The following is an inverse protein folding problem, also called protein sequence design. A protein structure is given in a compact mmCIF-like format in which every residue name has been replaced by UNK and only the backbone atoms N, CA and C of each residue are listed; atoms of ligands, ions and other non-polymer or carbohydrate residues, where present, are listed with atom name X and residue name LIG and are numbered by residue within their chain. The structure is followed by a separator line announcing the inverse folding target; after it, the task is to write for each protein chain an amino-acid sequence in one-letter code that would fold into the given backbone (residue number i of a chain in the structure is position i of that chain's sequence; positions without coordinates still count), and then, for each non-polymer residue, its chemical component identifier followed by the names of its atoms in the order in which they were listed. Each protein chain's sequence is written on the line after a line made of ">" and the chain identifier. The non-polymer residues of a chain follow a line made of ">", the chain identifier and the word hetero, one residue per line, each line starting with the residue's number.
data_IF_660223683656
#
_entry.id   IF_660223683656
#
_cell.length_a   1.000
_cell.length_b   1.000
_cell.length_c   1.000
_cell.angle_alpha   90.00
_cell.angle_beta   90.00
_cell.angle_gamma   90.00
#
_symmetry.space_group_name_H-M   'P 1'
#
loop_
_entity.id
_entity.type
_entity.pdbx_description
1 polymer ?
#
# COMPACT_ATOMS: atom_id res chain seq x y z
N UNK A 1 -14.95 -15.19 45.52
CA UNK A 1 -14.56 -14.91 44.25
C UNK A 1 -13.73 -13.51 44.69
N UNK A 2 -12.40 -13.34 44.12
CA UNK A 2 -11.45 -12.27 44.02
C UNK A 2 -12.14 -11.47 43.15
N UNK A 3 -13.03 -10.31 43.03
CA UNK A 3 -13.59 -9.07 42.15
C UNK A 3 -12.71 -8.93 40.77
N UNK A 4 -13.05 -9.48 40.03
CA UNK A 4 -12.48 -9.16 38.42
C UNK A 4 -12.57 -7.62 38.42
N UNK A 5 -10.98 -7.24 38.46
CA UNK A 5 -10.66 -6.02 38.22
C UNK A 5 -11.12 -5.64 36.98
N UNK A 6 -11.92 -4.21 37.26
CA UNK A 6 -12.51 -4.17 35.86
C UNK A 6 -11.98 -4.15 34.76
N UNK A 7 -12.89 -5.25 33.71
CA UNK A 7 -12.39 -5.88 32.75
C UNK A 7 -12.56 -4.76 31.38
N UNK A 8 -12.11 -3.73 31.55
CA UNK A 8 -12.10 -1.88 30.75
C UNK A 8 -10.66 -1.82 30.18
N UNK A 9 -11.36 -1.84 28.66
CA UNK A 9 -9.88 -0.87 27.95
C UNK A 9 -9.76 0.45 28.30
N UNK A 10 -8.42 1.05 28.15
CA UNK A 10 -8.58 2.42 28.51
C UNK A 10 -7.57 2.94 26.78
N UNK A 11 -8.21 3.78 26.46
CA UNK A 11 -8.21 4.19 24.90
C UNK A 11 -7.33 5.71 25.41
N UNK A 12 -6.17 5.66 24.54
CA UNK A 12 -6.02 6.91 24.50
C UNK A 12 -5.72 7.38 22.87
N UNK A 13 -6.02 8.50 22.54
CA UNK A 13 -5.33 8.64 20.94
C UNK A 13 -4.25 8.29 20.57
N UNK A 14 -3.48 7.97 19.55
CA UNK A 14 -2.48 8.41 18.91
C UNK A 14 -2.27 9.35 18.17
N UNK A 15 -0.74 9.78 18.14
CA UNK A 15 -0.44 10.82 17.54
C UNK A 15 -1.14 10.98 16.21
N UNK A 16 -1.56 10.15 15.40
CA UNK A 16 -1.63 10.45 13.61
C UNK A 16 -3.02 10.23 13.77
N UNK A 17 -4.17 10.85 12.82
CA UNK A 17 -5.26 10.62 12.45
C UNK A 17 -4.85 10.15 11.15
N UNK A 18 -5.76 9.38 10.86
CA UNK A 18 -5.75 8.85 9.22
C UNK A 18 -6.87 9.60 8.81
N UNK A 19 -7.46 9.43 7.09
CA UNK A 19 -8.31 9.98 6.52
C UNK A 19 -9.59 9.36 7.11
N UNK A 20 -9.06 7.77 6.59
CA UNK A 20 -10.41 6.65 6.38
C UNK A 20 -10.90 6.50 7.80
N UNK A 21 -9.61 6.74 8.78
CA UNK A 21 -9.82 5.70 10.11
C UNK A 21 -9.00 6.62 11.10
N UNK A 22 -9.41 6.87 12.45
CA UNK A 22 -8.70 7.18 13.88
C UNK A 22 -8.14 6.32 14.62
N UNK A 23 -7.27 6.20 15.41
CA UNK A 23 -6.39 5.19 15.66
C UNK A 23 -5.96 5.30 17.34
N UNK A 24 -6.36 4.61 18.26
CA UNK A 24 -6.03 4.54 19.44
C UNK A 24 -4.86 3.69 20.12
N UNK A 25 -4.01 4.19 20.91
CA UNK A 25 -3.61 3.10 21.83
C UNK A 25 -4.70 2.43 22.50
N UNK A 26 -5.11 1.04 22.86
CA UNK A 26 -5.88 0.19 24.00
C UNK A 26 -4.25 -0.33 24.55
N UNK A 27 -5.17 -0.10 26.10
CA UNK A 27 -4.33 -1.08 27.11
C UNK A 27 -5.39 -1.70 27.76
N UNK A 28 -5.39 -3.10 28.62
CA UNK A 28 -5.87 -3.26 29.70
C UNK A 28 -5.23 -3.72 30.97
N UNK A 29 -5.91 -3.22 32.01
CA UNK A 29 -5.44 -3.34 33.36
C UNK A 29 -4.97 -4.68 34.10
N UNK A 30 -3.24 -5.49 33.90
CA UNK A 30 -3.01 -6.90 33.90
C UNK A 30 -2.74 -7.48 32.44
N UNK A 31 -3.28 -6.86 31.45
CA UNK A 31 -2.23 -7.28 30.11
C UNK A 31 -1.17 -6.91 29.98
N UNK A 32 0.08 -7.53 29.76
CA UNK A 32 1.03 -7.28 29.12
C UNK A 32 1.57 -6.49 28.10
N UNK A 33 0.63 -6.95 27.12
CA UNK A 33 0.12 -6.89 25.91
C UNK A 33 -0.70 -5.92 25.25
N UNK A 34 -0.29 -4.74 24.39
CA UNK A 34 -0.80 -3.50 24.26
C UNK A 34 -1.00 -3.33 22.57
N UNK A 35 -2.29 -2.79 22.74
CA UNK A 35 -3.41 -2.96 21.37
C UNK A 35 -2.97 -1.52 20.44
N UNK A 36 -3.44 -1.56 19.24
CA UNK A 36 -4.22 -0.58 18.20
C UNK A 36 -5.59 -0.78 18.10
N UNK A 37 -6.57 0.06 18.51
CA UNK A 37 -7.76 0.35 17.97
C UNK A 37 -7.86 1.09 16.92
N UNK A 38 -8.38 0.90 15.95
CA UNK A 38 -8.61 1.30 14.67
C UNK A 38 -10.11 1.34 14.21
N UNK A 39 -10.56 2.62 14.54
CA UNK A 39 -12.21 2.90 13.94
C UNK A 39 -12.72 3.61 12.97
N UNK A 40 -13.81 3.84 12.08
CA UNK A 40 -13.94 4.29 11.44
C UNK A 40 -14.20 5.92 11.22
N UNK A 41 -13.61 6.88 10.29
CA UNK A 41 -14.03 8.69 10.66
C UNK A 41 -15.05 9.09 10.95
N UNK A 42 -15.45 10.18 11.44
CA UNK A 42 -16.56 10.75 11.70
C UNK A 42 -17.22 11.41 10.82
N UNK A 43 -16.04 12.06 9.89
CA UNK A 43 -16.08 12.76 8.46
C UNK A 43 -16.62 12.37 7.59
N UNK A 44 -18.09 13.11 7.33
CA UNK A 44 -18.78 12.70 6.06
C UNK A 44 -18.32 12.62 4.90
N UNK A 45 -17.09 13.46 4.58
CA UNK A 45 -16.19 12.95 2.89
C UNK A 45 -15.58 12.02 3.09
N UNK A 46 -14.73 11.60 4.68
CA UNK A 46 -13.96 10.47 4.12
C UNK A 46 -14.94 8.85 4.81
N UNK A 47 -16.49 9.33 5.40
CA UNK A 47 -17.23 7.66 4.96
C UNK A 47 -17.83 7.87 3.99
N UNK A 48 -18.24 8.70 2.84
CA UNK A 48 -18.29 8.74 1.80
C UNK A 48 -17.42 7.98 0.50
N UNK A 49 -16.28 8.27 1.28
CA UNK A 49 -15.20 7.62 0.08
C UNK A 49 -15.02 6.07 0.99
N UNK A 50 -14.96 5.76 2.03
CA UNK A 50 -14.94 4.40 3.06
C UNK A 50 -16.03 3.34 2.11
N UNK A 51 -17.38 4.23 1.79
CA UNK A 51 -18.27 3.17 1.38
C UNK A 51 -18.21 3.25 -0.04
N UNK A 52 -17.93 4.09 -0.85
CA UNK A 52 -17.70 3.62 -2.07
C UNK A 52 -16.59 2.75 -2.37
N UNK A 53 -15.36 2.71 -1.55
CA UNK A 53 -14.62 1.98 -1.99
C UNK A 53 -14.65 0.11 -0.97
N UNK A 54 -15.11 0.28 0.04
CA UNK A 54 -15.29 -0.66 0.95
C UNK A 54 -14.27 -0.66 1.79
N UNK A 55 -13.53 0.31 2.52
CA UNK A 55 -12.52 0.32 3.11
C UNK A 55 -12.26 -0.53 4.49
N UNK A 56 -13.40 -0.79 5.28
CA UNK A 56 -13.25 -1.62 6.52
C UNK A 56 -13.64 -3.42 6.18
N UNK A 57 -14.37 -3.12 5.17
CA UNK A 57 -14.82 -4.82 4.81
C UNK A 57 -13.62 -5.47 3.99
N UNK A 58 -13.01 -4.42 3.20
CA UNK A 58 -12.23 -5.07 2.73
C UNK A 58 -10.77 -5.24 3.65
N UNK A 59 -10.11 -4.62 4.59
CA UNK A 59 -9.57 -4.79 5.64
C UNK A 59 -9.67 -5.78 6.60
N UNK A 60 -10.89 -5.79 7.20
CA UNK A 60 -11.70 -7.18 8.18
C UNK A 60 -10.71 -8.78 7.26
N UNK A 61 -11.53 -8.90 5.97
CA UNK A 61 -11.09 -10.05 4.95
C UNK A 61 -9.38 -9.91 4.58
N UNK A 62 -9.31 -8.99 4.76
CA UNK A 62 -7.36 -9.26 4.30
C UNK A 62 -6.77 -9.78 5.65
N UNK A 63 -7.02 -9.07 7.32
CA UNK A 63 -6.65 -9.86 8.21
C UNK A 63 -6.72 -10.92 8.47
N UNK A 64 -8.29 -11.74 8.18
CA UNK A 64 -8.59 -13.36 8.07
C UNK A 64 -8.05 -13.76 7.35
N UNK A 65 -7.58 -13.53 5.67
CA UNK A 65 -7.05 -14.19 5.20
C UNK A 65 -5.35 -14.44 5.43
N UNK A 66 -4.29 -12.55 6.24
CA UNK A 66 -3.17 -12.68 6.22
C UNK A 66 -3.32 -13.18 8.04
N UNK A 67 -4.08 -14.07 8.65
CA UNK A 67 -3.67 -14.90 9.83
C UNK A 67 -1.99 -15.82 9.82
N UNK A 68 -2.26 -16.54 9.07
CA UNK A 68 -1.18 -17.24 8.34
C UNK A 68 0.67 -16.67 8.98
N UNK A 69 0.16 -15.23 8.65
CA UNK A 69 1.27 -14.38 7.96
C UNK A 69 1.89 -13.38 9.67
N UNK A 70 0.64 -13.23 10.67
CA UNK A 70 0.38 -12.84 11.66
C UNK A 70 1.88 -12.74 12.99
N UNK A 71 2.16 -11.66 13.05
CA UNK A 71 3.46 -11.68 14.31
C UNK A 71 4.58 -11.90 13.41
N UNK A 72 4.48 -12.11 12.08
CA UNK A 72 5.95 -12.12 10.95
C UNK A 72 6.03 -10.92 10.18
N UNK A 73 4.76 -10.81 9.08
CA UNK A 73 4.89 -9.91 8.23
C UNK A 73 3.75 -8.91 8.12
N UNK A 74 2.54 -8.96 9.29
CA UNK A 74 1.32 -8.46 9.29
C UNK A 74 1.17 -8.23 11.14
N UNK A 75 0.51 -7.39 11.96
CA UNK A 75 0.23 -7.61 13.23
C UNK A 75 -0.56 -8.70 13.49
N UNK A 76 -0.88 -9.09 14.62
CA UNK A 76 -1.66 -9.85 14.92
C UNK A 76 -3.52 -9.06 15.20
N UNK A 77 -4.27 -9.71 14.38
CA UNK A 77 -5.77 -9.30 14.60
C UNK A 77 -6.15 -10.00 15.53
N UNK A 78 -6.54 -9.18 16.60
CA UNK A 78 -7.39 -9.60 17.59
C UNK A 78 -8.66 -9.79 17.80
N UNK A 79 -9.51 -8.67 17.21
CA UNK A 79 -10.82 -8.92 16.83
C UNK A 79 -10.79 -7.43 15.94
N UNK A 80 -12.20 -7.84 15.02
CA UNK A 80 -12.35 -7.05 13.83
C UNK A 80 -13.64 -7.13 12.89
N UNK A 81 -14.23 -6.02 12.65
CA UNK A 81 -15.62 -6.03 12.48
C UNK A 81 -15.90 -4.67 11.57
N UNK A 82 -16.88 -4.94 10.28
CA UNK A 82 -17.11 -4.49 9.35
C UNK A 82 -18.82 -3.83 9.39
N UNK A 83 -19.28 -2.90 9.03
CA UNK A 83 -20.50 -2.82 8.92
C UNK A 83 -20.79 -3.49 7.47
N UNK A 84 -22.03 -3.87 6.77
CA UNK A 84 -22.11 -4.64 5.72
C UNK A 84 -22.09 -3.62 4.55
N UNK A 85 -21.92 -2.07 3.97
CA UNK A 85 -21.41 -1.53 3.47
C UNK A 85 -19.68 -1.42 3.31
N UNK A 86 -19.40 -1.33 4.43
CA UNK A 86 -18.21 -1.60 4.37
C UNK A 86 -17.66 -0.43 4.86
N UNK A 87 -18.28 0.89 4.62
CA UNK A 87 -17.40 2.19 5.52
C UNK A 87 -17.11 2.69 6.31
N UNK A 88 -17.50 1.81 7.76
CA UNK A 88 -17.40 1.98 8.86
C UNK A 88 -16.95 0.31 9.51
N UNK A 89 -16.31 0.23 10.68
CA UNK A 89 -15.55 -0.89 10.99
C UNK A 89 -15.05 -0.36 12.63
N UNK A 90 -13.89 -1.96 12.85
CA UNK A 90 -13.48 -1.66 14.22
C UNK A 90 -12.56 -2.90 13.66
N UNK A 91 -11.27 -2.59 14.41
CA UNK A 91 -10.08 -3.99 14.38
C UNK A 91 -9.10 -3.16 15.68
N UNK A 92 -9.12 -4.19 16.11
CA UNK A 92 -7.88 -4.22 17.47
C UNK A 92 -6.70 -5.04 16.91
N UNK A 93 -5.76 -4.72 16.68
CA UNK A 93 -4.70 -5.14 16.51
C UNK A 93 -3.73 -5.25 17.49
N UNK A 94 -2.83 -5.80 17.39
CA UNK A 94 -2.03 -6.03 18.42
C UNK A 94 -0.83 -4.43 18.07
N UNK A 95 -0.11 -3.93 18.97
CA UNK A 95 0.36 -3.16 19.06
C UNK A 95 1.98 -3.23 18.61
N UNK A 96 2.86 -3.00 17.24
CA UNK A 96 4.42 -3.16 17.19
C UNK A 96 4.91 -2.06 17.78
N UNK A 97 5.60 -2.70 18.92
CA UNK A 97 6.34 -1.63 19.78
C UNK A 97 7.45 -2.23 20.64
N UNK A 98 8.61 -1.87 20.54
CA UNK A 98 9.38 -0.72 19.86
C UNK A 98 9.15 -0.83 18.34
N UNK A 99 9.33 0.47 17.32
CA UNK A 99 9.40 0.19 16.25
C UNK A 99 9.58 1.38 16.03
N UNK A 100 10.07 1.86 14.37
CA UNK A 100 9.91 3.13 13.27
C UNK A 100 9.03 2.86 12.78
N UNK A 101 7.78 3.66 12.58
CA UNK A 101 6.95 3.59 11.16
C UNK A 101 7.99 4.54 10.02
N UNK A 102 7.72 4.03 9.09
CA UNK A 102 8.10 4.75 7.80
C UNK A 102 7.46 6.17 7.80
N UNK A 103 8.49 6.95 7.08
CA UNK A 103 7.88 8.40 6.97
C UNK A 103 7.87 8.70 4.87
N UNK A 104 7.32 8.83 4.53
CA UNK A 104 6.69 8.89 2.86
C UNK A 104 6.78 10.34 2.32
N UNK A 105 8.07 10.85 3.17
CA UNK A 105 8.75 12.36 2.93
C UNK A 105 10.15 11.94 3.05
N UNK A 106 11.07 11.39 3.98
CA UNK A 106 12.10 10.91 4.20
C UNK A 106 11.83 9.61 3.39
N UNK A 107 11.40 8.80 3.25
CA UNK A 107 11.53 7.46 2.21
C UNK A 107 12.46 6.54 3.15
N UNK A 108 12.72 5.73 2.45
CA UNK A 108 13.38 4.21 2.61
C UNK A 108 14.54 4.45 2.60
N UNK A 109 15.45 3.75 2.84
CA UNK A 109 16.87 3.13 2.40
C UNK A 109 17.23 1.52 1.43
N UNK A 110 17.77 1.73 0.95
CA UNK A 110 17.60 0.80 0.21
C UNK A 110 17.66 -1.25 1.28
N UNK A 111 18.40 -0.70 2.30
CA UNK A 111 18.13 -1.78 2.85
C UNK A 111 16.88 -2.32 3.42
N UNK A 112 16.31 -1.06 3.88
CA UNK A 112 14.62 -0.83 4.08
C UNK A 112 13.62 -1.29 3.15
N UNK A 113 14.10 -0.97 2.26
CA UNK A 113 13.28 -1.67 1.03
C UNK A 113 13.54 -3.41 0.23
N UNK A 114 14.42 -3.33 0.92
CA UNK A 114 14.75 -4.89 0.63
C UNK A 114 14.42 -5.50 1.65
N UNK A 115 14.20 -5.44 3.09
CA UNK A 115 13.01 -5.63 3.90
C UNK A 115 11.90 -6.03 3.60
N UNK A 116 11.15 -4.58 2.84
CA UNK A 116 10.16 -4.66 2.72
C UNK A 116 9.96 -5.40 1.79
N UNK A 117 10.29 -5.58 0.04
CA UNK A 117 10.41 -6.90 -0.55
C UNK A 117 9.99 -8.14 -0.02
N UNK A 118 11.24 -8.58 0.49
CA UNK A 118 11.32 -9.34 1.20
C UNK A 118 9.47 -9.91 2.29
N UNK A 119 9.39 -8.96 3.14
CA UNK A 119 7.83 -8.81 3.73
C UNK A 119 6.44 -9.06 2.86
N UNK A 120 6.61 -8.10 1.65
CA UNK A 120 5.32 -8.11 0.63
C UNK A 120 5.74 -9.24 -0.63
N UNK A 121 7.01 -9.77 -0.28
CA UNK A 121 7.32 -10.96 -1.35
C UNK A 121 6.89 -12.63 -0.49
N UNK A 122 6.50 -12.30 0.59
CA UNK A 122 6.13 -13.79 1.70
C UNK A 122 4.66 -13.32 1.41
N UNK A 123 3.69 -12.28 1.57
CA UNK A 123 2.44 -12.07 1.24
C UNK A 123 2.15 -12.42 -0.07
N UNK A 124 2.58 -11.95 -1.47
CA UNK A 124 2.25 -12.41 -2.47
C UNK A 124 2.64 -13.73 -2.85
N UNK A 125 3.60 -14.31 -2.26
CA UNK A 125 3.99 -15.87 -2.60
C UNK A 125 2.33 -16.59 -1.64
N UNK A 126 2.38 -16.67 -0.44
CA UNK A 126 1.24 -17.27 0.13
C UNK A 126 0.01 -17.05 -0.66
N UNK A 127 -0.16 -15.95 -1.49
CA UNK A 127 -1.89 -15.84 -1.80
C UNK A 127 -1.49 -16.39 -3.38
N UNK A 128 -0.61 -16.62 -4.24
CA UNK A 128 -0.14 -16.41 -5.75
C UNK A 128 -1.01 -17.15 -6.27
N UNK A 129 -1.96 -17.17 -7.50
CA UNK A 129 -2.84 -17.53 -7.92
C UNK A 129 -3.78 -18.28 -6.83
N UNK A 130 -4.19 -18.08 -5.75
CA UNK A 130 -4.83 -18.49 -4.60
C UNK A 130 -6.40 -18.84 -5.34
N UNK A 131 -6.64 -20.14 -4.79
CA UNK A 131 -8.29 -20.27 -5.09
C UNK A 131 -8.95 -19.84 -3.54
N UNK A 132 -8.37 -19.37 -2.92
CA UNK A 132 -9.19 -18.67 -1.18
C UNK A 132 -9.54 -17.58 -1.36
N UNK A 133 -8.41 -16.59 -2.08
CA UNK A 133 -8.30 -15.56 -2.49
C UNK A 133 -9.39 -15.28 -3.55
N UNK A 134 -9.40 -16.30 -4.55
CA UNK A 134 -10.26 -15.49 -5.87
C UNK A 134 -11.65 -15.91 -4.89
N UNK A 135 -12.19 -16.33 -4.05
CA UNK A 135 -13.95 -16.86 -3.56
C UNK A 135 -14.15 -15.40 -2.51
N UNK A 136 -12.73 -14.83 -2.19
CA UNK A 136 -12.96 -13.69 -1.16
C UNK A 136 -13.39 -12.68 -2.04
N UNK A 137 -15.01 -12.57 -2.08
CA UNK A 137 -15.95 -11.71 -2.99
C UNK A 137 -15.57 -9.82 -2.14
N UNK A 138 -15.31 -9.94 -0.91
CA UNK A 138 -14.94 -8.75 -0.71
C UNK A 138 -13.54 -7.75 -0.83
N UNK A 139 -12.83 -8.50 -1.48
CA UNK A 139 -11.80 -7.73 -2.08
C UNK A 139 -11.74 -8.15 -4.05
N UNK A 140 -11.93 -6.83 -4.21
CA UNK A 140 -12.24 -6.67 -5.58
C UNK A 140 -10.80 -6.96 -6.53
N UNK A 141 -10.83 -6.84 -7.89
CA UNK A 141 -10.15 -6.93 -8.69
C UNK A 141 -9.16 -5.47 -8.78
N UNK A 142 -8.34 -5.15 -7.98
CA UNK A 142 -7.33 -3.94 -8.65
C UNK A 142 -7.96 -3.16 -9.36
N UNK A 143 -8.07 -1.84 -9.65
CA UNK A 143 -8.12 -0.84 -10.36
C UNK A 143 -6.49 -0.33 -10.92
N UNK A 144 -5.78 -0.51 -9.87
CA UNK A 144 -4.21 0.20 -9.87
C UNK A 144 -4.08 1.88 -10.00
N UNK A 145 -5.32 2.08 -8.85
CA UNK A 145 -5.35 3.47 -8.58
C UNK A 145 -6.02 4.40 -9.61
N UNK A 146 -7.21 3.75 -10.08
CA UNK A 146 -8.20 4.38 -11.31
C UNK A 146 -6.98 4.37 -12.49
N UNK A 147 -5.85 3.56 -13.19
CA UNK A 147 -5.51 3.79 -13.80
C UNK A 147 -6.51 3.49 -15.34
N UNK A 148 -6.83 3.09 -15.36
CA UNK A 148 -8.00 3.29 -16.57
C UNK A 148 -9.00 4.53 -16.92
N UNK A 149 -8.75 5.84 -16.02
CA UNK A 149 -9.48 7.32 -16.09
C UNK A 149 -8.03 7.90 -16.02
N UNK A 150 -6.83 7.23 -16.27
CA UNK A 150 -5.51 8.37 -16.39
C UNK A 150 -5.53 9.10 -17.33
N UNK A 151 -5.95 8.87 -18.34
CA UNK A 151 -6.09 9.97 -19.36
C UNK A 151 -7.16 11.73 -19.44
N UNK A 152 -8.14 10.61 -18.75
CA UNK A 152 -9.51 11.41 -18.24
C UNK A 152 -8.68 12.50 -17.32
N UNK A 153 -8.04 12.31 -16.04
CA UNK A 153 -7.39 13.13 -15.33
C UNK A 153 -5.95 13.46 -15.39
N UNK A 154 -6.18 13.47 -16.37
CA UNK A 154 -4.48 13.82 -16.69
C UNK A 154 -4.66 15.50 -17.00
N UNK A 155 -5.60 16.02 -17.65
CA UNK A 155 -5.58 17.38 -17.96
C UNK A 155 -6.08 18.27 -16.62
N UNK A 156 -6.60 17.85 -15.73
CA UNK A 156 -6.78 17.89 -13.77
C UNK A 156 -5.56 18.56 -13.51
N UNK A 157 -4.72 16.59 -13.62
CA UNK A 157 -3.79 17.20 -12.75
C UNK A 157 -2.29 18.06 -13.48
N UNK A 158 -2.58 17.66 -14.47
CA UNK A 158 -1.81 18.87 -15.29
C UNK A 158 -1.63 20.73 -14.67
N UNK A 159 -3.33 20.72 -14.70
CA UNK A 159 -3.91 22.19 -14.28
C UNK A 159 -3.23 22.24 -12.61
N UNK A 160 -3.80 21.34 -11.56
CA UNK A 160 -3.59 21.39 -10.40
C UNK A 160 -1.99 21.40 -10.26
N UNK A 161 -1.24 20.55 -10.72
CA UNK A 161 0.17 20.47 -10.79
C UNK A 161 1.25 21.20 -11.44
N UNK A 162 0.58 22.13 -11.78
CA UNK A 162 1.29 23.13 -12.85
C UNK A 162 2.51 23.71 -12.77
N UNK A 163 2.31 24.44 -11.26
CA UNK A 163 3.40 25.05 -10.40
C UNK A 163 4.67 23.60 -9.87
N UNK A 164 3.89 22.50 -10.26
CA UNK A 164 5.21 21.72 -9.72
C UNK A 164 6.05 21.20 -11.03
N UNK A 165 5.40 20.96 -12.40
CA UNK A 165 5.95 20.61 -13.62
C UNK A 165 6.64 22.00 -14.31
N UNK A 166 7.97 21.59 -15.05
CA UNK A 166 8.47 22.02 -16.08
C UNK A 166 7.71 21.74 -17.12
N UNK A 167 7.99 22.70 -18.65
CA UNK A 167 7.69 22.28 -20.09
C UNK A 167 8.09 20.75 -20.25
N UNK A 168 9.28 20.25 -20.08
CA UNK A 168 10.03 19.10 -19.83
C UNK A 168 8.81 17.89 -19.56
N UNK A 169 8.89 18.48 -18.16
CA UNK A 169 7.97 17.05 -17.20
C UNK A 169 6.30 16.81 -17.84
N UNK A 170 5.94 18.13 -17.94
CA UNK A 170 4.42 17.80 -19.03
C UNK A 170 4.84 17.16 -20.02
N UNK A 171 5.66 17.32 -21.25
CA UNK A 171 5.63 16.32 -22.28
C UNK A 171 5.71 15.09 -22.45
N UNK A 172 7.44 14.69 -20.92
CA UNK A 172 6.91 13.47 -20.68
C UNK A 172 5.85 12.83 -20.14
N UNK A 173 5.01 13.49 -18.87
CA UNK A 173 3.68 12.76 -18.75
C UNK A 173 2.92 12.44 -19.55
N UNK A 174 2.63 13.67 -20.68
CA UNK A 174 1.93 13.02 -22.05
C UNK A 174 1.79 11.94 -22.67
N UNK A 175 3.76 11.83 -22.78
CA UNK A 175 4.29 10.15 -23.42
C UNK A 175 4.19 9.26 -22.52
N UNK A 176 3.76 9.54 -21.33
CA UNK A 176 4.01 7.84 -20.60
C UNK A 176 1.92 7.91 -20.67
N UNK A 177 1.55 8.49 -20.83
CA UNK A 177 -0.29 8.37 -20.21
C UNK A 177 -0.37 6.99 -21.20
N UNK A 178 -0.29 6.61 -22.49
CA UNK A 178 0.09 5.59 -23.52
C UNK A 178 0.42 4.66 -23.14
N UNK A 179 1.32 4.01 -21.90
CA UNK A 179 2.38 3.05 -21.53
C UNK A 179 0.99 2.27 -20.32
N UNK A 180 0.26 3.52 -19.56
CA UNK A 180 -0.42 2.89 -18.46
C UNK A 180 -1.82 2.58 -19.06
N UNK A 181 -1.92 2.67 -19.98
CA UNK A 181 -3.93 1.82 -20.90
C UNK A 181 -2.71 0.53 -21.25
N UNK A 182 -1.28 0.65 -21.92
CA UNK A 182 -1.03 -0.80 -22.39
C UNK A 182 -0.88 -2.04 -21.13
N UNK A 183 -0.84 -1.23 -19.66
CA UNK A 183 0.43 -2.18 -18.83
C UNK A 183 -1.49 -2.92 -18.45
N UNK A 184 -1.98 -2.04 -18.15
CA UNK A 184 -3.26 -2.79 -17.68
C UNK A 184 -4.10 -3.52 -18.61
N UNK A 185 -3.81 -3.89 -19.85
CA UNK A 185 -4.01 -4.54 -20.73
C UNK A 185 -3.02 -5.93 -20.64
N UNK A 186 -2.04 -5.53 -20.29
CA UNK A 186 -0.78 -6.44 -19.88
C UNK A 186 -0.82 -7.23 -18.89
N UNK A 187 -1.80 -6.33 -17.61
CA UNK A 187 -1.87 -6.87 -16.31
C UNK A 187 -2.79 -8.34 -16.23
N UNK A 188 -3.59 -7.92 -17.34
CA UNK A 188 -4.92 -9.31 -17.22
C UNK A 188 -4.37 -10.61 -17.51
N UNK A 189 -3.27 -10.33 -18.14
CA UNK A 189 -2.84 -11.85 -18.60
C UNK A 189 -1.70 -12.15 -17.50
N UNK A 190 -1.64 -11.70 -16.31
CA UNK A 190 -0.23 -11.77 -15.32
C UNK A 190 -0.84 -12.64 -14.18
N UNK A 191 -0.15 -13.40 -13.09
CA UNK A 191 -0.34 -14.05 -11.91
C UNK A 191 -1.36 -12.97 -11.06
N UNK A 192 -2.30 -12.99 -10.54
CA UNK A 192 -2.70 -12.49 -9.32
C UNK A 192 -2.24 -13.29 -8.06
N UNK A 193 -2.05 -12.10 -7.06
CA UNK A 193 -1.95 -11.69 -5.55
C UNK A 193 -3.17 -11.19 -5.08
N UNK A 194 -3.00 -11.45 -3.70
CA UNK A 194 -3.40 -10.30 -2.43
C UNK A 194 -2.07 -9.20 -2.35
N UNK A 195 -2.45 -8.05 -2.99
CA UNK A 195 -2.09 -6.91 -2.88
C UNK A 195 -2.42 -6.26 -2.41
N UNK A 196 -1.61 -5.20 -1.15
CA UNK A 196 -1.94 -4.18 -0.31
C UNK A 196 -2.87 -3.01 -1.08
N UNK A 197 -2.37 -2.82 -2.37
CA UNK A 197 -2.31 -1.31 -3.12
C UNK A 197 -2.13 0.13 -3.12
N UNK A 198 -2.01 0.13 -1.36
CA UNK A 198 -1.53 1.35 -1.45
C UNK A 198 -0.21 1.16 -0.36
N UNK A 199 0.83 0.28 -0.85
CA UNK A 199 2.10 0.03 0.11
C UNK A 199 3.00 1.12 -0.32
N UNK A 200 3.33 1.86 0.85
CA UNK A 200 4.25 3.13 1.05
C UNK A 200 4.29 2.96 2.32
N UNK A 201 5.59 4.04 2.53
CA UNK A 201 6.27 4.16 3.98
C UNK A 201 5.79 4.56 5.01
N UNK A 202 4.27 4.99 4.76
CA UNK A 202 4.05 5.46 6.26
C UNK A 202 2.91 4.06 6.56
N UNK A 203 2.79 2.64 5.94
CA UNK A 203 2.22 1.92 6.00
C UNK A 203 3.09 0.51 6.51
N UNK A 204 4.40 0.95 6.75
CA UNK A 204 5.07 0.35 7.39
C UNK A 204 6.00 0.14 8.77
N UNK A 205 5.51 -1.12 9.75
CA UNK A 205 6.43 0.01 11.04
C UNK A 205 7.88 -1.64 10.52
N UNK A 206 8.89 -0.42 11.05
CA UNK A 206 10.35 -0.95 10.78
C UNK A 206 10.76 -1.59 12.72
N UNK A 207 11.15 -3.05 12.92
CA UNK A 207 11.46 -3.50 13.71
C UNK A 207 13.21 -3.93 13.53
N UNK A 208 13.85 -3.59 13.59
CA UNK A 208 15.15 -4.16 12.93
C UNK A 208 15.18 -4.23 11.63
N UNK A 209 14.90 -5.34 11.09
CA UNK A 209 14.78 -5.97 9.57
C UNK A 209 13.79 -6.31 9.60
N UNK A 210 12.56 -6.36 10.71
CA UNK A 210 11.11 -7.00 10.14
C UNK A 210 10.55 -5.61 10.03
N UNK A 211 9.60 -5.88 8.98
CA UNK A 211 8.68 -4.68 8.55
C UNK A 211 7.41 -5.56 8.75
N UNK A 212 6.68 -5.00 9.60
CA UNK A 212 5.13 -5.00 9.08
C UNK A 212 4.55 -4.13 8.94
N UNK A 213 3.31 -4.92 7.96
CA UNK A 213 2.60 -4.05 6.77
C UNK A 213 1.34 -3.56 7.41
N UNK A 214 0.49 -2.85 7.14
CA UNK A 214 -0.43 -2.17 8.28
C UNK A 214 -1.26 -1.36 6.97
N UNK A 215 -2.72 -0.95 7.70
CA UNK A 215 -3.39 -0.11 6.52
C UNK A 215 -3.93 -1.10 5.15
N UNK A 216 -4.77 -2.13 5.15
CA UNK A 216 -4.78 -3.12 4.29
C UNK A 216 -6.28 -2.25 3.65
N UNK A 217 -6.60 -1.29 3.96
CA UNK A 217 -8.29 -0.79 3.45
C UNK A 217 -8.22 -0.64 1.88
N UNK A 218 -7.31 -0.71 1.64
CA UNK A 218 -7.75 -0.69 -0.16
C UNK A 218 -7.32 -2.34 -0.55
N UNK A 219 -6.72 -3.07 0.28
CA UNK A 219 -6.42 -4.70 -0.27
C UNK A 219 -7.60 -5.13 -1.33
N UNK A 220 -7.10 -6.13 -2.45
CA UNK A 220 -7.45 -6.51 -3.76
C UNK A 220 -6.52 -7.97 -4.07
N UNK A 221 -7.57 -8.03 -5.52
CA UNK A 221 -6.47 -8.97 -6.27
C UNK A 221 -5.65 -8.50 -7.37
N UNK A 222 -4.32 -8.70 -8.02
CA UNK A 222 -4.20 -7.77 -8.86
C UNK A 222 -2.36 -8.48 -8.47
N UNK A 223 -2.01 -8.03 -9.62
CA UNK A 223 -0.43 -7.92 -10.07
C UNK A 223 0.41 -7.68 -8.48
N UNK A 224 1.05 -8.92 -8.36
CA UNK A 224 1.83 -7.90 -6.59
C UNK A 224 3.13 -7.11 -7.28
N UNK A 225 3.61 -7.33 -8.49
CA UNK A 225 4.76 -6.36 -8.77
C UNK A 225 4.47 -4.58 -8.25
N UNK A 226 2.34 -4.81 -8.75
CA UNK A 226 2.10 -2.97 -8.70
C UNK A 226 2.88 -2.58 -7.00
N UNK A 227 3.02 -3.64 -5.91
CA UNK A 227 3.19 -2.99 -4.77
C UNK A 227 4.30 -2.52 -4.71
N UNK A 228 5.23 -3.75 -5.35
CA UNK A 228 6.61 -3.21 -5.57
C UNK A 228 7.11 -1.88 -5.87
N UNK A 229 6.32 -1.92 -7.40
CA UNK A 229 6.57 -0.54 -8.01
C UNK A 229 5.94 0.52 -7.23
N UNK A 230 5.00 0.52 -6.40
CA UNK A 230 4.75 1.41 -5.51
C UNK A 230 5.24 2.05 -4.45
N UNK A 231 6.04 1.30 -3.54
CA UNK A 231 7.00 1.55 -2.55
C UNK A 231 8.34 2.13 -3.27
N UNK A 232 8.72 1.48 -4.36
CA UNK A 232 10.08 1.55 -4.93
C UNK A 232 9.91 3.30 -5.31
N UNK A 233 8.89 3.33 -5.94
CA UNK A 233 8.59 4.75 -6.82
C UNK A 233 8.62 5.70 -5.95
N UNK A 234 7.50 5.36 -5.03
CA UNK A 234 6.63 6.23 -4.12
C UNK A 234 7.79 6.63 -2.96
N UNK A 235 8.26 5.81 -2.28
CA UNK A 235 8.83 5.34 -0.99
C UNK A 235 10.49 5.47 -0.53
N UNK A 236 10.94 5.33 -2.01
CA UNK A 236 12.40 5.24 -1.76
C UNK A 236 12.91 6.96 -1.19
N UNK A 237 13.85 6.95 -0.12
CA UNK A 237 14.59 7.97 0.14
C UNK A 237 15.77 9.45 -1.01
N UNK A 238 16.50 8.14 -1.83
CA UNK A 238 16.94 8.72 -3.06
C UNK A 238 16.38 7.92 -4.51
N UNK A 239 16.90 8.47 -5.30
CA UNK A 239 16.72 7.80 -7.21
C UNK A 239 17.57 6.47 -7.14
N UNK A 240 16.90 5.63 -7.17
CA UNK A 240 17.21 4.01 -7.59
C UNK A 240 17.95 4.36 -8.93
N UNK A 241 19.72 3.58 -8.87
CA UNK A 241 20.03 2.72 -10.16
C UNK A 241 19.22 1.71 -10.83
N UNK A 242 19.30 1.28 -11.61
CA UNK A 242 18.67 -0.01 -12.82
C UNK A 242 19.12 -1.45 -11.70
N UNK A 243 20.43 -1.38 -11.29
CA UNK A 243 20.93 -1.85 -10.17
C UNK A 243 20.40 -1.96 -9.18
N UNK A 244 20.27 -1.42 -8.61
CA UNK A 244 19.44 -1.35 -7.19
C UNK A 244 18.23 -1.65 -7.23
N UNK A 245 17.18 -1.19 -8.32
CA UNK A 245 16.25 -2.28 -8.51
C UNK A 245 16.17 -3.46 -9.30
N UNK A 246 16.46 -3.61 -9.62
CA UNK A 246 17.17 -4.81 -9.98
C UNK A 246 17.60 -6.20 -8.93
N UNK A 247 17.81 -5.99 -7.96
CA UNK A 247 18.60 -5.91 -6.60
C UNK A 247 16.97 -6.34 -6.01
N UNK A 248 16.19 -5.33 -5.62
CA UNK A 248 15.08 -5.42 -5.13
C UNK A 248 13.94 -6.38 -5.54
N UNK A 249 13.92 -6.73 -6.77
CA UNK A 249 12.87 -7.58 -7.85
C UNK A 249 13.76 -8.95 -7.22
N UNK A 250 14.90 -9.33 -7.84
CA UNK A 250 15.53 -10.30 -7.48
C UNK A 250 15.31 -10.84 -6.06
N UNK A 251 15.64 -10.16 -4.54
CA UNK A 251 14.60 -10.31 -3.72
C UNK A 251 13.47 -11.09 -3.39
N UNK A 252 12.53 -9.95 -3.81
CA UNK A 252 10.91 -10.13 -4.26
C UNK A 252 10.72 -11.63 -5.02
N UNK A 253 11.45 -11.88 -6.26
CA UNK A 253 10.96 -13.38 -7.05
C UNK A 253 11.89 -14.16 -5.97
N UNK A 254 12.84 -14.25 -5.63
CA UNK A 254 13.54 -15.44 -4.80
C UNK A 254 12.30 -15.23 -3.48
N UNK A 255 12.00 -14.67 -2.86
CA UNK A 255 11.66 -14.83 -1.63
C UNK A 255 9.96 -15.72 -1.90
N UNK A 256 9.06 -15.15 -3.24
CA UNK A 256 7.97 -15.40 -3.94
C UNK A 256 8.28 -17.08 -4.35
N UNK A 257 9.51 -17.44 -4.52
CA UNK A 257 10.37 -19.51 -5.38
C UNK A 257 10.21 -19.81 -3.81
N UNK A 258 10.80 -19.16 -2.51
CA UNK A 258 10.58 -20.03 -1.18
C UNK A 258 9.33 -20.59 -0.96
N UNK A 259 8.97 -18.87 -1.06
CA UNK A 259 7.10 -19.28 -0.57
C UNK A 259 6.28 -20.57 -1.64
N UNK A 260 7.01 -21.00 -2.89
CA UNK A 260 6.43 -22.39 -3.20
C UNK A 260 5.58 -21.51 -4.66
N UNK A 261 6.10 -20.45 -5.50
CA UNK A 261 5.85 -19.97 -6.45
C UNK A 261 6.40 -20.63 -7.49
N UNK A 262 5.78 -21.87 -8.21
CA UNK A 262 6.46 -22.31 -9.33
C UNK A 262 6.37 -21.39 -10.87
N UNK A 263 7.41 -21.89 -11.86
CA UNK A 263 7.28 -21.27 -13.02
C UNK A 263 7.31 -19.81 -13.05
N UNK A 264 7.85 -19.34 -12.30
CA UNK A 264 7.75 -17.66 -12.38
C UNK A 264 9.79 -17.31 -12.12
N UNK A 265 10.25 -16.64 -13.12
CA UNK A 265 11.29 -16.59 -12.87
C UNK A 265 11.98 -15.01 -12.95
N UNK A 266 13.41 -14.76 -12.94
CA UNK A 266 13.78 -12.98 -12.67
C UNK A 266 13.40 -12.07 -13.73
N UNK A 267 13.25 -12.95 -15.16
CA UNK A 267 12.66 -12.13 -16.31
C UNK A 267 11.10 -11.82 -16.64
N UNK A 268 10.57 -12.43 -15.95
CA UNK A 268 8.99 -12.55 -15.60
C UNK A 268 8.79 -11.67 -14.48
N UNK A 269 9.79 -11.56 -13.46
CA UNK A 269 9.18 -10.36 -12.62
C UNK A 269 9.64 -9.14 -12.69
N UNK A 270 10.72 -9.19 -13.78
CA UNK A 270 11.17 -7.78 -14.58
C UNK A 270 10.02 -7.13 -15.33
N UNK A 271 9.53 -8.39 -15.70
CA UNK A 271 8.26 -7.87 -16.97
C UNK A 271 7.58 -7.35 -16.28
N UNK A 272 6.84 -7.85 -15.10
CA UNK A 272 5.92 -7.72 -14.00
C UNK A 272 6.25 -6.32 -13.51
N UNK A 273 7.27 -5.69 -13.13
CA UNK A 273 7.80 -4.43 -12.31
C UNK A 273 7.80 -3.66 -13.63
N UNK A 274 8.03 -3.87 -14.48
CA UNK A 274 7.47 -2.87 -15.49
C UNK A 274 6.10 -2.18 -15.59
N UNK A 275 5.28 -3.74 -15.71
CA UNK A 275 4.20 -3.15 -15.88
C UNK A 275 3.57 -2.92 -14.57
N UNK A 276 4.09 -2.64 -13.11
CA UNK A 276 4.06 -2.51 -11.94
C UNK A 276 4.22 -0.75 -12.27
N UNK A 277 5.40 -0.42 -12.62
CA UNK A 277 6.32 0.49 -12.98
C UNK A 277 5.08 2.01 -13.79
N UNK A 278 4.67 1.46 -14.42
CA UNK A 278 3.29 1.88 -15.93
C UNK A 278 2.44 2.10 -15.46
N UNK A 279 1.72 1.11 -14.64
CA UNK A 279 0.52 1.35 -13.64
C UNK A 279 0.60 2.12 -12.65
N UNK A 280 1.57 2.37 -11.75
CA UNK A 280 2.04 3.29 -10.53
C UNK A 280 1.95 4.65 -11.11
N UNK A 281 2.12 5.12 -12.25
CA UNK A 281 2.15 6.65 -12.20
C UNK A 281 0.95 6.70 -12.54
N UNK A 282 -0.15 6.21 -12.91
CA UNK A 282 -1.90 6.83 -11.74
C UNK A 282 -1.60 7.25 -11.12
N UNK A 283 -1.01 6.75 -9.82
CA UNK A 283 -0.91 7.25 -8.52
C UNK A 283 -1.06 9.09 -8.33
N UNK A 284 -0.02 9.27 -8.84
CA UNK A 284 0.57 11.08 -9.03
C UNK A 284 -0.59 11.52 -9.58
N UNK A 285 -1.15 11.32 -10.63
CA UNK A 285 -2.21 11.73 -11.66
C UNK A 285 -3.25 11.63 -10.80
N UNK A 286 -3.86 10.87 -10.11
CA UNK A 286 -5.25 10.74 -9.75
C UNK A 286 -5.35 11.33 -8.08
N UNK A 287 -4.33 11.23 -7.60
CA UNK A 287 -4.10 11.52 -6.25
C UNK A 287 -3.54 12.85 -5.92
N UNK A 288 -2.82 13.52 -6.77
CA UNK A 288 -2.04 15.08 -6.03
C UNK A 288 -2.65 15.55 -6.24
N UNK A 289 -3.56 16.01 -7.18
CA UNK A 289 -4.82 17.49 -6.91
C UNK A 289 -5.35 17.51 -5.82
N UNK A 290 -5.76 15.94 -5.30
CA UNK A 290 -6.87 16.24 -4.20
C UNK A 290 -5.47 16.43 -2.47
N UNK A 291 -4.57 15.44 -2.67
CA UNK A 291 -3.34 15.87 -1.71
C UNK A 291 -2.63 17.27 -1.74
N UNK A 292 -3.08 17.93 -3.01
CA UNK A 292 -2.33 19.59 -2.56
C UNK A 292 -3.10 20.35 -2.02
N UNK A 293 -4.61 19.94 -1.80
CA UNK A 293 -5.56 20.83 -1.07
C UNK A 293 -5.65 20.46 0.24
N UNK A 294 -5.71 19.06 0.45
CA UNK A 294 -5.28 18.54 1.90
C UNK A 294 -4.87 19.44 3.34
N UNK A 295 -3.68 19.89 2.51
CA UNK A 295 -2.51 19.90 3.78
C UNK A 295 -1.05 20.48 3.55
N UNK A 296 -1.00 20.58 4.18
CA UNK A 296 0.69 21.32 3.89
C UNK A 296 1.73 20.02 3.66
N UNK A 297 1.37 19.01 4.77
CA UNK A 297 1.99 17.79 4.22
C UNK A 297 1.64 17.11 3.08
N UNK A 298 0.30 17.38 2.89
CA UNK A 298 -0.20 16.71 1.76
C UNK A 298 0.31 17.26 -0.01
N UNK A 299 0.61 19.07 0.42
CA UNK A 299 1.79 19.47 -0.77
C UNK A 299 3.05 18.56 -0.68
N UNK A 300 3.56 18.58 0.13
CA UNK A 300 5.13 18.21 0.14
C UNK A 300 4.60 16.35 -0.70
N UNK A 301 4.03 15.75 0.15
CA UNK A 301 3.64 14.23 -0.16
C UNK A 301 3.24 14.48 -1.36
N UNK A 302 2.46 15.67 -2.02
CA UNK A 302 2.08 15.47 -3.36
C UNK A 302 3.32 15.89 -4.93
N UNK A 303 4.20 16.63 -4.36
CA UNK A 303 5.56 17.24 -5.09
C UNK A 303 6.16 16.23 -4.94
N UNK A 304 6.64 14.95 -3.88
CA UNK A 304 7.52 14.03 -4.02
C UNK A 304 7.04 12.97 -4.58
N UNK A 305 5.69 12.96 -4.54
CA UNK A 305 5.31 11.51 -5.47
C UNK A 305 5.10 11.69 -7.11
N UNK A 306 5.34 13.02 -7.35
CA UNK A 306 4.87 13.05 -8.58
C UNK A 306 6.85 13.00 -9.39
N UNK A 307 7.38 13.49 -8.61
CA UNK A 307 8.72 13.64 -8.64
C UNK A 307 9.27 12.21 -8.17
N UNK A 308 9.34 11.60 -8.05
CA UNK A 308 9.99 9.35 -7.58
C UNK A 308 9.45 9.29 -8.82
N UNK A 309 8.16 9.28 -9.00
CA UNK A 309 7.37 7.66 -9.99
C UNK A 309 7.41 8.49 -11.10
N UNK A 310 7.82 9.70 -11.44
CA UNK A 310 8.08 9.96 -13.07
C UNK A 310 9.39 9.35 -13.30
N UNK A 311 10.51 10.18 -11.81
CA UNK A 311 11.85 9.40 -12.23
C UNK A 311 12.09 7.92 -12.71
N UNK A 312 11.34 7.32 -11.85
CA UNK A 312 11.34 5.87 -11.41
C UNK A 312 10.85 5.23 -12.64
N UNK A 313 9.69 5.91 -13.52
CA UNK A 313 9.70 5.28 -14.77
C UNK A 313 10.56 5.43 -15.86
N UNK A 314 11.11 6.53 -15.84
CA UNK A 314 12.41 7.11 -16.57
C UNK A 314 13.53 6.20 -16.81
N UNK A 315 13.42 5.83 -15.50
CA UNK A 315 14.89 4.79 -15.36
C UNK A 315 14.77 3.56 -15.65
N UNK A 316 13.67 3.23 -15.50
CA UNK A 316 13.11 1.92 -15.95
C UNK A 316 12.05 0.96 -17.37
N UNK A 317 11.27 2.44 -17.76
CA UNK A 317 10.70 2.03 -19.10
C UNK A 317 11.21 2.66 -20.58
N UNK A 318 12.59 3.74 -19.72
CA UNK A 318 13.49 4.10 -20.79
C UNK A 318 13.11 5.17 -21.87
N UNK A 319 11.93 5.47 -21.71
CA UNK A 319 11.12 6.51 -22.78
C UNK A 319 11.54 8.01 -22.39
#
# INVERSE_FOLDING_TARGET
>A
MKPLKTSRFLIHPTRSTGFLSQTFHATRPGDSQKFILKVGSDQPVAQHFSRHIRAFQREVHAYQLLKPLEGKHVPHCIASVSTPDGSEGLLLLQEIFPCRTGDQIQGLSLKELSSVAKSIGAVHARFWNSTQLRKTKALPLHHYNRAHEASEHAQTFLKHCRSLLTKKDVKRIQHFLPTITQALRQAKKRPITLVHGDLRADNLLLVRSKVFIVDWQIAARGLGAFDLARVIGGSSARPLTLRDQYKLINIWQKTLRQGGVRRYNVTDAWRDYQIGVALSLSIPITNAPTLMQLSIRGRKIARLMVRRFFQNAETILGI
#
